data_IF_381027275534
#
_entry.id   IF_381027275534
#
_cell.length_a   1.000
_cell.length_b   1.000
_cell.length_c   1.000
_cell.angle_alpha   90.00
_cell.angle_beta   90.00
_cell.angle_gamma   90.00
#
_symmetry.space_group_name_H-M   'P 1'
#
loop_
_entity.id
_entity.type
_entity.pdbx_description
1 polymer ?
#
# COMPACT_ATOMS: atom_id res chain seq x y z
N UNK A 1 31.26 -15.38 -22.45
CA UNK A 1 30.19 -14.35 -22.15
C UNK A 1 31.38 -12.90 -22.07
N UNK A 2 31.33 -11.39 -22.50
CA UNK A 2 32.32 -10.63 -21.72
C UNK A 2 31.34 -9.64 -21.77
N UNK A 3 31.99 -8.83 -21.25
CA UNK A 3 31.30 -7.16 -20.60
C UNK A 3 31.23 -5.95 -21.79
N UNK A 4 31.46 -6.72 -22.99
CA UNK A 4 30.83 -6.06 -24.16
C UNK A 4 29.31 -6.37 -24.44
N UNK A 5 29.28 -8.17 -24.19
CA UNK A 5 27.97 -8.52 -24.69
C UNK A 5 26.96 -8.08 -23.64
N UNK A 6 27.35 -7.90 -22.27
CA UNK A 6 26.23 -7.87 -20.98
C UNK A 6 25.91 -5.74 -21.90
N UNK A 7 27.20 -5.23 -21.58
CA UNK A 7 26.98 -4.23 -22.31
C UNK A 7 25.70 -3.41 -23.55
N UNK A 8 25.55 -4.63 -24.55
CA UNK A 8 25.48 -4.31 -25.43
C UNK A 8 24.07 -4.82 -25.17
N UNK A 9 23.73 -5.84 -24.23
CA UNK A 9 22.63 -6.05 -23.84
C UNK A 9 21.77 -5.60 -22.81
N UNK A 10 22.09 -4.45 -22.31
CA UNK A 10 21.59 -3.77 -21.05
C UNK A 10 21.39 -2.46 -21.72
N UNK A 11 22.04 -1.94 -23.03
CA UNK A 11 21.71 -0.92 -23.92
C UNK A 11 20.69 -0.87 -24.37
N UNK A 12 20.68 -2.27 -25.33
CA UNK A 12 19.66 -2.47 -26.19
C UNK A 12 17.99 -2.24 -25.04
N UNK A 13 17.68 -2.30 -23.94
CA UNK A 13 16.71 -1.75 -23.22
C UNK A 13 15.92 -0.74 -23.60
N UNK A 14 15.34 -0.62 -23.97
CA UNK A 14 14.77 0.65 -23.63
C UNK A 14 13.94 1.55 -22.79
N UNK A 15 14.86 1.47 -21.58
CA UNK A 15 14.09 1.36 -20.37
C UNK A 15 14.69 2.48 -19.14
N UNK A 16 13.96 3.22 -18.46
CA UNK A 16 15.13 4.04 -17.14
C UNK A 16 15.85 3.57 -16.63
N UNK A 17 16.39 4.40 -15.77
CA UNK A 17 17.93 3.76 -15.06
C UNK A 17 17.58 2.17 -14.00
N UNK A 18 16.24 2.42 -13.18
CA UNK A 18 15.57 1.54 -12.48
C UNK A 18 15.65 0.08 -13.05
N UNK A 19 14.96 0.39 -14.40
CA UNK A 19 14.96 -1.08 -15.02
C UNK A 19 16.63 -1.60 -15.73
N UNK A 20 17.51 -0.66 -15.97
CA UNK A 20 18.87 -1.09 -15.92
C UNK A 20 19.07 -1.67 -14.72
N UNK A 21 19.36 -1.05 -14.01
CA UNK A 21 19.65 -1.62 -12.77
C UNK A 21 19.03 -2.74 -12.03
N UNK A 22 18.09 -3.30 -12.49
CA UNK A 22 17.15 -4.25 -11.92
C UNK A 22 17.09 -5.31 -12.79
N UNK A 23 17.46 -5.28 -14.13
CA UNK A 23 17.93 -6.21 -15.23
C UNK A 23 19.69 -6.69 -14.68
N UNK A 24 20.53 -5.59 -14.34
CA UNK A 24 21.68 -6.00 -14.07
C UNK A 24 21.69 -6.65 -12.95
N UNK A 25 20.85 -6.42 -12.07
CA UNK A 25 20.89 -7.31 -10.50
C UNK A 25 20.64 -8.57 -11.13
N UNK A 26 19.53 -8.78 -11.02
CA UNK A 26 19.21 -10.34 -12.21
C UNK A 26 19.94 -11.18 -12.91
N UNK A 27 21.30 -10.46 -13.77
CA UNK A 27 22.52 -11.35 -14.30
C UNK A 27 23.26 -11.00 -13.35
N UNK A 28 23.66 -10.05 -12.05
CA UNK A 28 24.53 -10.57 -11.24
C UNK A 28 24.14 -11.70 -10.47
N UNK A 29 23.33 -12.00 -10.26
CA UNK A 29 22.57 -12.81 -9.57
C UNK A 29 23.66 -13.99 -10.35
N UNK A 30 22.68 -14.49 -11.04
CA UNK A 30 23.14 -15.37 -12.27
C UNK A 30 25.00 -15.83 -12.42
N UNK A 31 25.36 -14.92 -12.73
CA UNK A 31 26.99 -14.77 -12.54
C UNK A 31 27.83 -14.57 -11.81
N UNK A 32 27.40 -14.38 -10.41
CA UNK A 32 27.75 -15.13 -8.99
C UNK A 32 27.77 -16.76 -9.15
N UNK A 33 26.65 -16.58 -9.15
CA UNK A 33 26.37 -18.57 -9.05
C UNK A 33 27.24 -18.64 -10.45
N UNK A 34 27.63 -18.90 -11.47
CA UNK A 34 28.12 -19.16 -12.60
C UNK A 34 29.70 -19.29 -12.27
N UNK A 35 30.32 -17.94 -10.80
CA UNK A 35 31.23 -17.63 -10.45
C UNK A 35 32.08 -18.92 -9.73
N UNK A 36 30.78 -19.19 -8.57
CA UNK A 36 30.71 -19.99 -7.67
C UNK A 36 30.51 -21.57 -8.00
N UNK A 37 30.21 -21.61 -9.13
CA UNK A 37 30.26 -23.10 -9.72
C UNK A 37 31.15 -23.50 -10.83
N UNK A 38 32.50 -22.74 -10.88
CA UNK A 38 33.88 -22.55 -11.70
C UNK A 38 33.67 -22.89 -13.03
N UNK A 39 32.31 -22.28 -13.34
CA UNK A 39 31.70 -21.91 -15.15
C UNK A 39 31.65 -20.56 -15.57
N UNK A 40 32.66 -19.62 -14.66
CA UNK A 40 33.60 -18.60 -15.14
C UNK A 40 34.75 -18.19 -14.38
N UNK A 41 35.60 -18.41 -14.67
CA UNK A 41 36.92 -17.55 -14.12
C UNK A 41 37.00 -16.03 -13.39
N UNK A 42 36.05 -15.14 -14.02
CA UNK A 42 36.10 -14.23 -13.75
C UNK A 42 34.92 -13.50 -13.97
N UNK A 43 34.39 -12.97 -13.02
CA UNK A 43 32.70 -12.34 -13.31
C UNK A 43 32.84 -10.87 -13.85
N UNK A 44 31.74 -10.90 -14.95
CA UNK A 44 32.18 -9.84 -16.14
C UNK A 44 31.35 -8.52 -15.64
N UNK A 45 30.22 -9.30 -15.01
CA UNK A 45 29.46 -7.71 -14.40
C UNK A 45 30.03 -6.81 -13.49
N UNK A 46 31.29 -7.03 -12.70
CA UNK A 46 31.85 -6.06 -12.20
C UNK A 46 32.44 -5.37 -12.84
N UNK A 47 32.50 -5.19 -14.25
CA UNK A 47 32.97 -3.92 -15.25
C UNK A 47 31.85 -3.58 -15.52
N UNK A 48 30.69 -3.81 -15.66
CA UNK A 48 29.66 -2.89 -15.94
C UNK A 48 28.88 -2.04 -14.71
N UNK A 49 28.39 -0.27 -15.03
CA UNK A 49 28.33 0.01 -14.43
C UNK A 49 26.93 -0.25 -13.48
N UNK A 50 26.87 0.39 -12.53
CA UNK A 50 25.56 0.66 -11.18
C UNK A 50 25.34 2.02 -11.27
N UNK A 51 24.20 2.40 -11.85
CA UNK A 51 23.92 3.97 -11.56
C UNK A 51 22.69 4.28 -10.60
N UNK A 52 23.47 4.99 -9.40
CA UNK A 52 22.78 5.72 -8.27
C UNK A 52 21.72 6.50 -8.78
N UNK A 53 20.42 5.66 -8.47
CA UNK A 53 19.32 6.67 -8.33
C UNK A 53 18.95 7.66 -7.19
N UNK A 54 18.82 9.06 -7.85
CA UNK A 54 18.52 9.96 -6.34
C UNK A 54 17.04 9.72 -6.42
N UNK A 55 16.56 9.41 -5.06
CA UNK A 55 15.47 9.83 -4.66
C UNK A 55 14.81 10.88 -4.58
N UNK A 56 13.92 11.52 -4.70
CA UNK A 56 13.01 12.83 -3.85
C UNK A 56 12.83 12.26 -2.83
N UNK A 57 12.75 12.56 -1.57
CA UNK A 57 12.38 12.18 -0.41
C UNK A 57 10.69 13.07 -0.07
N UNK A 58 10.24 12.92 0.56
CA UNK A 58 8.65 13.43 0.73
C UNK A 58 7.89 13.86 -0.50
N UNK A 59 8.03 13.44 -1.51
CA UNK A 59 7.26 13.49 -3.24
C UNK A 59 6.30 12.31 -3.51
N UNK A 60 6.43 12.12 -2.31
CA UNK A 60 4.94 10.68 -2.92
C UNK A 60 3.96 11.51 -3.30
N UNK A 61 3.16 10.39 -4.65
CA UNK A 61 2.05 11.18 -5.05
C UNK A 61 0.53 10.74 -4.25
N UNK A 62 0.04 11.43 -3.64
CA UNK A 62 -0.83 11.48 -2.55
C UNK A 62 -2.33 12.12 -2.84
N UNK A 63 -3.39 11.92 -2.95
CA UNK A 63 -4.73 12.83 -3.18
C UNK A 63 -5.09 13.60 -2.01
N UNK A 64 -5.40 14.23 -1.77
CA UNK A 64 -6.24 15.85 -1.28
C UNK A 64 -7.30 14.94 -0.33
N UNK A 65 -7.44 15.12 0.62
CA UNK A 65 -9.03 15.23 0.97
C UNK A 65 -9.93 15.19 0.03
N UNK A 66 -10.29 16.45 -0.31
CA UNK A 66 -10.79 16.48 -1.55
C UNK A 66 -11.18 15.84 -2.85
N UNK A 67 -10.31 15.55 -3.16
CA UNK A 67 -10.12 14.25 -3.88
C UNK A 67 -9.98 12.96 -3.72
N UNK A 68 -9.64 12.68 -2.41
CA UNK A 68 -10.44 11.35 -2.32
C UNK A 68 -11.75 11.34 -1.66
N UNK A 69 -12.74 12.45 -1.56
CA UNK A 69 -14.07 12.11 -0.98
C UNK A 69 -14.39 12.23 -2.66
N UNK A 70 -14.04 12.91 -3.22
CA UNK A 70 -14.70 12.69 -4.77
C UNK A 70 -14.73 11.46 -5.11
N UNK A 71 -13.61 10.48 -5.27
CA UNK A 71 -13.32 9.46 -5.79
C UNK A 71 -13.74 8.37 -5.27
N UNK A 72 -14.10 8.53 -3.89
CA UNK A 72 -15.62 7.43 -2.98
C UNK A 72 -16.88 7.92 -3.20
N UNK A 73 -16.85 9.37 -3.46
CA UNK A 73 -18.59 9.50 -3.76
C UNK A 73 -18.96 8.60 -5.19
N UNK A 74 -18.08 9.11 -6.29
CA UNK A 74 -17.87 8.29 -7.42
C UNK A 74 -17.80 6.74 -7.48
N UNK A 75 -16.98 6.12 -6.64
CA UNK A 75 -16.92 5.03 -6.52
C UNK A 75 -18.60 4.17 -5.84
N UNK A 76 -18.85 5.08 -4.80
CA UNK A 76 -20.40 4.82 -4.47
C UNK A 76 -21.47 4.68 -5.16
N UNK A 77 -21.52 5.22 -6.27
CA UNK A 77 -22.42 5.70 -7.63
C UNK A 77 -21.80 4.94 -8.70
N UNK A 78 -20.62 4.44 -8.65
CA UNK A 78 -20.18 3.02 -9.59
C UNK A 78 -21.10 2.10 -9.62
N UNK A 79 -21.56 1.07 -10.68
CA UNK A 79 -22.44 0.37 -10.60
C UNK A 79 -22.64 -0.18 -9.02
N UNK A 80 -23.40 0.63 -9.05
CA UNK A 80 -24.38 0.18 -7.04
C UNK A 80 -23.03 -0.03 -6.22
N UNK A 81 -21.84 0.49 -5.90
CA UNK A 81 -21.56 0.63 -5.12
C UNK A 81 -20.50 -0.53 -4.78
N UNK A 82 -20.48 -1.33 -5.95
CA UNK A 82 -20.05 -2.84 -5.95
C UNK A 82 -18.12 -2.83 -5.58
N UNK A 83 -17.58 -1.76 -5.76
CA UNK A 83 -16.30 -1.64 -5.31
C UNK A 83 -16.12 -1.00 -4.38
N UNK A 84 -17.16 -0.53 -3.73
CA UNK A 84 -16.97 0.41 -2.24
C UNK A 84 -15.94 -0.38 -1.42
N UNK A 85 -15.81 -1.74 -1.61
CA UNK A 85 -15.22 -2.63 -0.16
C UNK A 85 -13.64 -1.89 -1.08
N UNK A 86 -13.23 -2.43 -1.68
CA UNK A 86 -11.86 -2.51 -2.41
C UNK A 86 -11.26 -1.44 -2.37
N UNK A 87 -11.82 0.10 -2.63
CA UNK A 87 -11.31 1.48 -2.43
C UNK A 87 -11.21 1.35 -1.14
N UNK A 88 -12.02 1.47 -0.37
CA UNK A 88 -12.53 1.93 1.31
C UNK A 88 -10.77 1.28 1.75
N UNK A 89 -11.24 0.14 1.55
CA UNK A 89 -9.73 -0.69 2.25
C UNK A 89 -8.37 -0.60 2.21
N UNK A 90 -8.37 0.27 0.35
CA UNK A 90 -6.93 0.56 -0.07
C UNK A 90 -6.52 2.02 0.43
N UNK A 91 -7.87 2.93 0.49
CA UNK A 91 -7.62 4.15 0.93
C UNK A 91 -7.74 4.77 1.93
N UNK A 92 -8.63 3.88 3.00
CA UNK A 92 -8.38 4.39 4.51
C UNK A 92 -8.21 3.14 5.70
N UNK A 93 -7.56 2.41 5.36
CA UNK A 93 -7.04 1.43 6.27
C UNK A 93 -5.16 0.91 5.25
N UNK A 94 -4.82 1.77 3.97
CA UNK A 94 -3.77 1.48 3.09
C UNK A 94 -3.35 0.02 2.83
N UNK A 95 -4.05 -0.90 2.76
CA UNK A 95 -4.34 -2.42 1.77
C UNK A 95 -3.62 -2.05 0.90
N UNK A 96 -2.80 -3.13 0.70
CA UNK A 96 -1.79 -3.22 -0.92
C UNK A 96 -2.94 -3.28 -2.02
N UNK A 97 -3.10 -2.05 -3.00
CA UNK A 97 -4.33 -2.34 -4.11
C UNK A 97 -3.82 -3.25 -5.10
N UNK A 98 -2.84 -3.94 -5.24
CA UNK A 98 -1.62 -4.52 -6.29
C UNK A 98 -2.73 -6.33 -6.70
N UNK A 99 -2.73 -6.14 -7.85
CA UNK A 99 -3.74 -6.95 -8.22
C UNK A 99 -2.95 -8.37 -9.06
N UNK A 100 -1.80 -8.62 -8.60
CA UNK A 100 -0.69 -9.11 -8.68
C UNK A 100 -0.52 -9.81 -7.69
N UNK A 101 0.28 -9.57 -6.36
CA UNK A 101 1.04 -9.58 -5.70
C UNK A 101 0.51 -8.90 -4.32
N UNK A 102 -0.90 -8.11 -4.43
CA UNK A 102 -1.16 -7.11 -3.06
C UNK A 102 -1.97 -7.73 -2.48
N UNK A 103 -2.21 -7.55 -0.73
CA UNK A 103 -2.42 -8.13 -0.12
C UNK A 103 -4.11 -8.33 0.02
N UNK A 104 -4.50 -7.27 -1.20
CA UNK A 104 -6.54 -6.81 -1.37
C UNK A 104 -6.84 -8.27 -1.66
N UNK A 105 -6.08 -9.10 -2.64
CA UNK A 105 -6.46 -10.16 -3.57
C UNK A 105 -6.25 -11.38 -2.23
N UNK A 106 -5.80 -11.24 -0.98
CA UNK A 106 -5.71 -12.54 -0.02
C UNK A 106 -6.32 -12.18 0.81
N UNK A 107 -7.14 -11.13 1.05
CA UNK A 107 -7.56 -10.46 2.51
C UNK A 107 -8.99 -10.81 2.25
N UNK A 108 -9.44 -12.20 3.25
CA UNK A 108 -11.14 -12.68 3.21
C UNK A 108 -11.84 -11.68 4.36
N UNK A 109 -13.15 -12.12 4.20
CA UNK A 109 -13.92 -11.00 4.92
C UNK A 109 -13.76 -11.09 6.42
N UNK A 110 -13.37 -12.24 6.81
CA UNK A 110 -13.26 -12.70 8.28
C UNK A 110 -11.84 -11.87 8.93
N UNK A 111 -10.95 -11.84 8.21
CA UNK A 111 -10.20 -11.11 8.46
C UNK A 111 -10.08 -9.19 9.07
N UNK A 112 -11.82 -8.85 7.88
CA UNK A 112 -12.22 -7.48 8.77
C UNK A 112 -12.56 -7.94 9.70
N UNK A 113 -12.49 -7.19 10.98
CA UNK A 113 -13.72 -7.72 12.50
C UNK A 113 -13.86 -6.14 12.62
N UNK A 114 -15.20 -6.18 12.78
CA UNK A 114 -15.43 -4.61 12.65
C UNK A 114 -16.05 -4.67 14.20
N UNK A 115 -16.38 -5.77 14.76
CA UNK A 115 -16.47 -5.67 16.27
C UNK A 115 -15.47 -5.58 17.63
N UNK A 116 -14.09 -5.88 16.62
CA UNK A 116 -12.68 -5.46 17.12
C UNK A 116 -12.45 -4.28 17.08
N UNK A 117 -12.56 -3.62 16.01
CA UNK A 117 -12.34 -2.45 15.12
C UNK A 117 -10.77 -2.75 14.36
N UNK A 118 -10.69 -4.25 14.14
CA UNK A 118 -8.98 -4.37 13.57
C UNK A 118 -9.26 -5.27 12.41
N UNK A 119 -8.40 -4.94 11.65
CA UNK A 119 -7.76 -6.00 10.24
C UNK A 119 -7.17 -6.59 10.47
N UNK A 120 -6.93 -8.17 10.48
CA UNK A 120 -5.85 -9.00 10.62
C UNK A 120 -5.23 -9.06 9.05
N UNK A 121 -3.86 -9.01 8.89
CA UNK A 121 -2.94 -9.34 8.10
C UNK A 121 -2.54 -10.59 7.69
N UNK A 122 -2.85 -11.54 7.94
CA UNK A 122 -1.63 -13.29 7.99
C UNK A 122 -0.60 -12.64 7.44
N UNK A 123 0.31 -13.78 7.66
CA UNK A 123 1.91 -13.93 7.43
C UNK A 123 1.75 -14.56 5.86
N UNK A 124 0.61 -15.14 5.19
CA UNK A 124 0.11 -15.66 3.92
C UNK A 124 -0.69 -14.26 3.25
N UNK A 125 -1.33 -13.65 3.98
CA UNK A 125 -1.68 -12.50 3.55
C UNK A 125 -0.57 -11.30 3.15
N UNK A 126 0.22 -11.00 3.74
CA UNK A 126 1.26 -9.97 3.63
C UNK A 126 2.51 -10.67 2.84
N UNK A 127 2.60 -9.21 2.10
CA UNK A 127 3.96 -9.46 1.30
C UNK A 127 5.53 -9.79 1.83
N UNK A 128 5.79 -9.19 2.81
CA UNK A 128 6.23 -9.33 3.64
C UNK A 128 6.18 -10.61 4.29
N UNK A 129 5.53 -11.24 4.68
CA UNK A 129 5.07 -12.50 5.74
C UNK A 129 4.94 -12.39 6.70
N UNK A 130 4.77 -11.14 7.20
CA UNK A 130 4.51 -10.80 8.96
C UNK A 130 3.18 -10.55 9.25
N UNK A 131 2.97 -11.14 10.42
CA UNK A 131 1.23 -10.56 11.36
C UNK A 131 1.45 -9.18 11.37
N UNK A 132 0.54 -8.67 11.07
CA UNK A 132 0.16 -7.17 11.59
C UNK A 132 -1.32 -7.05 11.81
N UNK A 133 -1.61 -6.09 12.61
CA UNK A 133 -2.60 -5.83 12.86
C UNK A 133 -3.52 -4.57 12.28
N UNK A 134 -4.41 -3.87 11.56
CA UNK A 134 -4.50 -2.41 11.30
C UNK A 134 -5.92 -1.79 11.64
N UNK A 135 -5.61 -0.93 12.42
CA UNK A 135 -6.82 -0.17 12.98
C UNK A 135 -7.96 -0.18 12.03
N UNK A 136 -9.15 -0.15 12.10
CA UNK A 136 -10.31 0.33 11.39
C UNK A 136 -10.81 1.48 12.04
N UNK A 137 -10.34 2.35 11.04
CA UNK A 137 -10.79 3.90 11.69
C UNK A 137 -12.26 4.50 11.13
N UNK A 138 -13.03 5.05 12.25
CA UNK A 138 -14.36 5.16 12.24
C UNK A 138 -15.27 5.55 10.93
N UNK A 139 -14.21 5.78 9.80
CA UNK A 139 -14.79 6.61 8.67
C UNK A 139 -14.83 5.05 7.60
N UNK A 140 -13.69 4.23 7.32
CA UNK A 140 -13.68 2.80 7.57
C UNK A 140 -14.52 1.90 7.55
N UNK A 141 -15.20 2.05 9.08
CA UNK A 141 -16.22 1.56 9.66
C UNK A 141 -17.79 1.62 9.40
N UNK A 142 -17.93 2.87 9.02
CA UNK A 142 -19.13 3.42 8.07
C UNK A 142 -18.93 3.03 6.69
N UNK A 143 -18.00 2.84 6.05
CA UNK A 143 -17.93 2.05 4.49
C UNK A 143 -18.31 0.72 4.41
N UNK A 144 -17.98 0.06 5.67
CA UNK A 144 -17.95 -1.39 5.33
C UNK A 144 -19.28 -1.72 6.09
N UNK A 145 -20.12 -0.86 7.28
CA UNK A 145 -21.44 -1.27 7.42
C UNK A 145 -22.35 -1.21 6.28
N UNK A 146 -22.57 -0.05 5.18
CA UNK A 146 -22.97 0.58 4.71
C UNK A 146 -22.94 -0.25 3.22
N UNK A 147 -21.74 -0.91 3.08
CA UNK A 147 -21.62 -1.95 1.92
C UNK A 147 -20.72 -3.32 3.09
N UNK A 148 -21.49 -3.97 3.59
CA UNK A 148 -21.40 -5.24 4.32
C UNK A 148 -20.19 -6.62 3.51
N UNK A 149 -19.49 -6.81 3.78
CA UNK A 149 -18.42 -8.05 2.65
C UNK A 149 -19.40 -8.88 2.55
N UNK A 150 -20.47 -9.01 2.99
CA UNK A 150 -20.99 -10.46 3.10
C UNK A 150 -22.00 -10.34 1.57
N UNK A 151 -22.38 -9.10 1.39
CA UNK A 151 -23.04 -8.93 0.31
C UNK A 151 -22.52 -8.15 -0.92
N UNK A 152 -21.03 -7.43 -0.58
CA UNK A 152 -20.55 -6.73 -1.26
C UNK A 152 -18.80 -7.39 -1.31
N UNK A 153 -18.79 -8.47 -1.45
CA UNK A 153 -17.36 -8.94 -1.74
C UNK A 153 -16.30 -7.85 -2.15
N UNK A 154 -14.49 -8.03 -1.45
CA UNK A 154 -13.75 -7.27 -1.87
C UNK A 154 -13.13 -7.18 -3.38
N UNK A 155 -13.30 -8.29 -3.92
CA UNK A 155 -12.92 -8.98 -5.03
C UNK A 155 -14.10 -9.35 -6.03
N UNK A 156 -14.30 -8.68 -7.01
CA UNK A 156 -15.49 -8.77 -7.80
C UNK A 156 -14.90 -9.54 -9.02
N UNK A 157 -16.00 -10.12 -9.71
CA UNK A 157 -15.61 -10.41 -11.17
C UNK A 157 -15.22 -9.08 -12.19
N UNK A 158 -14.19 -9.42 -12.97
CA UNK A 158 -13.55 -7.84 -13.85
C UNK A 158 -13.06 -7.17 -12.88
N UNK A 159 -12.89 -7.05 -11.83
CA UNK A 159 -11.90 -6.08 -10.96
C UNK A 159 -10.85 -5.46 -11.54
N UNK A 160 -10.16 -6.09 -12.69
CA UNK A 160 -8.94 -5.19 -12.44
C UNK A 160 -9.37 -4.42 -13.91
N UNK A 161 -10.58 -4.64 -14.81
CA UNK A 161 -11.54 -3.78 -15.75
C UNK A 161 -12.21 -2.58 -15.38
N UNK A 162 -12.48 -3.00 -14.12
CA UNK A 162 -13.75 -2.06 -13.24
C UNK A 162 -12.78 -1.12 -12.94
N UNK A 163 -11.37 -1.00 -12.29
CA UNK A 163 -10.44 -0.51 -11.39
C UNK A 163 -9.45 0.24 -12.32
N UNK A 164 -9.86 0.25 -13.37
CA UNK A 164 -8.74 0.42 -14.61
C UNK A 164 -9.64 1.50 -14.85
N UNK A 165 -10.77 1.67 -15.30
CA UNK A 165 -11.65 2.71 -15.88
C UNK A 165 -11.79 4.43 -14.47
N UNK A 166 -11.29 3.60 -13.60
CA UNK A 166 -11.70 4.65 -12.66
C UNK A 166 -10.22 5.04 -12.16
N UNK A 167 -9.17 3.97 -12.28
CA UNK A 167 -8.03 4.75 -12.30
C UNK A 167 -7.84 5.70 -13.28
N UNK A 168 -8.29 5.48 -14.68
CA UNK A 168 -7.64 6.53 -15.88
C UNK A 168 -8.67 7.62 -15.33
N UNK A 169 -9.98 7.48 -15.40
CA UNK A 169 -10.64 8.64 -15.17
C UNK A 169 -9.99 10.10 -13.56
N UNK A 170 -9.56 9.96 -12.36
CA UNK A 170 -8.93 9.99 -11.72
C UNK A 170 -6.94 10.08 -11.44
N UNK A 171 -6.57 9.24 -12.60
CA UNK A 171 -5.18 9.31 -12.66
C UNK A 171 -4.43 8.56 -11.62
N UNK A 172 -5.04 7.58 -11.07
CA UNK A 172 -4.57 6.77 -10.05
C UNK A 172 -3.54 5.96 -10.63
N UNK A 173 -2.36 6.50 -9.94
CA UNK A 173 -1.14 5.34 -10.13
C UNK A 173 -1.08 4.30 -8.95
N UNK A 174 -0.06 3.41 -9.10
CA UNK A 174 0.29 2.05 -8.61
C UNK A 174 -0.42 2.07 -6.85
N UNK A 175 0.42 2.99 -5.88
CA UNK A 175 0.16 3.10 -5.15
C UNK A 175 -0.25 3.98 -4.53
N UNK A 176 -0.85 4.93 -5.04
CA UNK A 176 -1.25 6.31 -4.28
C UNK A 176 -2.60 6.43 -3.17
N UNK A 177 -3.43 5.30 -3.41
CA UNK A 177 -4.02 5.18 -2.66
C UNK A 177 -3.70 4.73 -0.87
N UNK A 178 -2.50 3.74 -1.19
CA UNK A 178 -1.92 3.96 0.20
C UNK A 178 -0.82 4.76 0.41
N UNK A 179 0.04 5.34 -0.20
CA UNK A 179 0.55 7.02 -0.04
C UNK A 179 -0.24 7.74 0.67
N UNK A 180 -1.24 7.98 0.03
CA UNK A 180 -2.69 8.77 0.69
C UNK A 180 -3.23 8.46 2.19
N UNK A 181 -3.44 6.83 2.20
CA UNK A 181 -3.31 6.52 3.46
C UNK A 181 -2.34 6.96 4.86
N UNK A 182 -1.40 6.57 4.25
CA UNK A 182 -0.09 6.81 5.54
C UNK A 182 0.29 8.43 5.56
N UNK A 183 0.36 9.35 4.72
CA UNK A 183 0.86 10.69 4.96
C UNK A 183 -0.65 10.88 6.05
N UNK A 184 -1.48 11.05 5.47
CA UNK A 184 -2.61 11.32 6.33
C UNK A 184 -2.91 10.56 8.04
N UNK A 185 -2.27 9.33 8.04
CA UNK A 185 -2.12 9.15 9.13
C UNK A 185 -1.61 9.80 9.99
N UNK A 186 0.05 9.53 9.46
CA UNK A 186 1.21 10.72 9.77
C UNK A 186 1.08 11.75 10.47
N UNK A 187 -0.33 12.56 9.36
CA UNK A 187 -0.17 13.59 9.97
C UNK A 187 -1.50 13.69 11.17
N UNK A 188 -2.43 13.28 10.88
CA UNK A 188 -3.50 12.82 12.23
C UNK A 188 -2.90 12.77 13.70
N UNK A 189 -2.06 11.33 13.56
CA UNK A 189 -1.52 10.68 14.54
C UNK A 189 -0.19 10.94 15.14
N UNK A 190 0.60 12.40 14.21
CA UNK A 190 1.96 12.47 14.64
C UNK A 190 2.92 11.46 14.50
N UNK A 191 2.62 10.20 14.35
CA UNK A 191 3.70 8.72 14.79
C UNK A 191 3.79 8.44 13.85
N UNK A 192 5.23 7.96 12.99
CA UNK A 192 5.87 7.01 11.54
C UNK A 192 5.90 5.92 12.40
N UNK A 193 6.14 5.81 13.69
CA UNK A 193 6.12 4.23 13.89
C UNK A 193 4.67 3.71 14.03
N UNK A 194 3.45 4.56 14.40
CA UNK A 194 2.70 3.76 13.99
C UNK A 194 2.09 3.69 12.49
N UNK A 195 2.09 4.30 12.05
CA UNK A 195 1.85 4.54 10.52
C UNK A 195 3.09 3.23 10.14
N UNK A 196 4.10 3.30 10.38
CA UNK A 196 4.69 2.11 9.75
C UNK A 196 4.34 0.50 10.25
N UNK A 197 3.81 0.43 11.34
CA UNK A 197 3.17 -0.78 12.11
C UNK A 197 2.12 -0.83 10.97
N UNK A 198 0.98 0.18 10.46
CA UNK A 198 -0.28 -0.26 10.26
C UNK A 198 0.22 -0.34 8.88
N UNK A 199 1.42 0.50 7.98
CA UNK A 199 1.21 -0.03 6.88
C UNK A 199 2.04 -1.62 6.45
N UNK A 200 2.58 -2.18 7.54
CA UNK A 200 4.01 -2.86 7.54
C UNK A 200 4.98 -2.62 6.34
N UNK A 201 5.65 -1.37 6.91
CA UNK A 201 6.43 -1.02 6.20
C UNK A 201 7.84 -0.25 7.49
N UNK A 202 9.18 -0.06 6.92
CA UNK A 202 10.15 0.64 7.90
C UNK A 202 9.75 2.15 7.95
N UNK A 203 10.14 2.88 9.19
CA UNK A 203 10.06 4.32 8.47
C UNK A 203 11.05 5.01 7.60
N UNK A 204 12.02 4.04 8.05
CA UNK A 204 12.78 4.74 6.73
C UNK A 204 12.29 4.54 5.33
N UNK A 205 11.57 3.32 5.05
CA UNK A 205 10.51 3.26 3.98
C UNK A 205 9.54 4.23 3.78
N UNK A 206 9.09 4.26 4.36
CA UNK A 206 7.96 5.11 5.05
C UNK A 206 8.54 7.30 4.17
N UNK A 207 9.44 7.05 4.98
CA UNK A 207 9.99 8.54 5.00
C UNK A 207 10.47 8.78 3.30
N UNK A 208 11.22 7.75 2.70
CA UNK A 208 11.74 7.74 1.33
C UNK A 208 10.64 7.93 0.21
N UNK A 209 9.56 7.23 0.77
CA UNK A 209 8.65 6.64 -1.02
C UNK A 209 7.24 6.30 -0.60
N UNK A 210 6.85 7.19 0.80
CA UNK A 210 5.46 7.05 0.94
C UNK A 210 4.88 8.04 1.90
N UNK A 211 5.79 9.01 2.17
CA UNK A 211 5.21 10.27 2.76
C UNK A 211 5.28 11.62 2.15
N UNK A 212 4.36 12.12 2.32
CA UNK A 212 3.85 13.71 1.31
C UNK A 212 3.41 14.50 3.16
N UNK A 213 3.56 15.66 2.50
CA UNK A 213 3.92 16.69 4.05
C UNK A 213 1.95 17.37 4.29
N UNK A 214 1.03 16.75 5.00
CA UNK A 214 -0.36 16.87 5.00
C UNK A 214 -0.48 17.76 6.31
N UNK A 215 -1.60 18.75 6.33
CA UNK A 215 -1.93 19.21 7.58
C UNK A 215 -2.72 18.27 8.33
N UNK A 216 -2.49 18.75 9.58
CA UNK A 216 -3.95 17.52 10.59
C UNK A 216 -5.33 18.29 10.62
N UNK A 217 -5.17 19.58 9.39
CA UNK A 217 -6.69 20.03 9.44
C UNK A 217 -7.18 19.18 8.16
N UNK A 218 -6.40 18.74 6.85
CA UNK A 218 -6.75 17.85 5.84
C UNK A 218 -6.89 16.27 6.29
N UNK A 219 -5.89 15.91 6.91
CA UNK A 219 -6.38 14.45 7.82
C UNK A 219 -7.61 14.45 8.40
N UNK A 220 -7.78 15.43 9.32
CA UNK A 220 -8.93 15.44 9.79
C UNK A 220 -10.76 15.12 8.95
N UNK A 221 -10.38 16.38 7.60
CA UNK A 221 -11.42 15.53 6.32
C UNK A 221 -11.15 14.53 5.74
N UNK A 222 -10.32 14.17 5.80
CA UNK A 222 -10.20 12.54 5.20
C UNK A 222 -10.25 11.37 5.89
N UNK A 223 -10.19 11.45 7.07
CA UNK A 223 -11.19 10.70 8.12
C UNK A 223 -12.29 10.86 8.65
N UNK A 224 -12.81 11.91 8.14
CA UNK A 224 -14.28 12.28 8.18
C UNK A 224 -15.42 11.83 7.11
N UNK A 225 -14.48 11.36 5.49
CA UNK A 225 -15.16 11.19 4.60
C UNK A 225 -16.23 9.40 5.13
N UNK A 226 -17.67 9.76 4.49
CA UNK A 226 -18.38 9.16 4.90
C UNK A 226 -19.41 8.75 3.54
N UNK A 227 -19.77 7.59 3.53
CA UNK A 227 -20.85 7.28 2.40
C UNK A 227 -22.49 7.64 3.19
N UNK A 228 -22.70 8.41 1.85
CA UNK A 228 -24.15 8.51 1.63
C UNK A 228 -24.94 8.14 2.18
N UNK A 229 -24.83 6.65 1.92
CA UNK A 229 -26.04 5.58 2.15
C UNK A 229 -26.09 5.68 3.78
N UNK A 230 -24.90 6.04 4.37
CA UNK A 230 -24.97 5.99 6.30
C UNK A 230 -25.94 6.83 6.74
N UNK A 231 -26.69 7.72 5.59
CA UNK A 231 -27.25 8.73 6.59
C UNK A 231 -29.05 8.15 7.05
N UNK A 232 -29.03 6.89 6.85
CA UNK A 232 -30.28 5.73 7.31
C UNK A 232 -29.83 4.95 8.01
N UNK A 233 -28.84 4.57 8.81
CA UNK A 233 -28.19 3.85 9.87
C UNK A 233 -28.10 4.54 10.82
N UNK A 234 -28.68 4.16 12.40
CA UNK A 234 -28.63 5.10 13.15
C UNK A 234 -27.00 4.76 13.87
N UNK A 235 -26.56 5.89 14.46
CA UNK A 235 -25.20 5.26 14.56
C UNK A 235 -24.67 4.47 16.01
N UNK A 236 -24.08 3.40 15.52
CA UNK A 236 -23.89 2.31 16.82
C UNK A 236 -22.28 3.05 17.36
N UNK A 237 -22.56 3.71 18.34
CA UNK A 237 -20.98 4.35 18.95
C UNK A 237 -19.99 3.11 18.97
N UNK A 238 -19.23 3.23 18.44
CA UNK A 238 -17.92 1.92 18.27
C UNK A 238 -16.93 2.46 19.60
N UNK A 239 -16.58 1.05 20.64
CA UNK A 239 -16.04 1.33 21.30
C UNK A 239 -14.70 2.63 21.01
N UNK A 240 -13.82 3.08 21.97
CA UNK A 240 -12.92 3.85 21.74
C UNK A 240 -11.83 2.71 21.74
N UNK A 241 -10.92 2.37 20.83
CA UNK A 241 -10.09 1.46 20.79
C UNK A 241 -9.42 1.56 22.00
N UNK A 242 -9.11 0.12 22.42
CA UNK A 242 -8.20 0.06 23.54
C UNK A 242 -6.84 0.96 23.56
N UNK A 243 -6.01 1.34 24.55
CA UNK A 243 -5.69 2.01 24.57
C UNK A 243 -4.58 0.62 24.60
N UNK A 244 -3.05 0.52 23.66
CA UNK A 244 -1.95 -0.25 23.56
C UNK A 244 -1.62 -0.70 25.03
N UNK A 245 -0.98 -1.25 25.27
CA UNK A 245 -0.35 -2.12 26.50
C UNK A 245 0.89 -1.29 26.35
N UNK A 246 1.27 -0.48 27.00
CA UNK A 246 3.02 0.80 27.05
C UNK A 246 3.89 -0.95 27.46
N UNK A 247 4.70 -1.27 26.79
CA UNK A 247 5.45 -2.78 26.79
C UNK A 247 6.72 -1.74 27.68
N UNK A 248 6.58 -1.88 29.19
CA UNK A 248 7.44 -1.60 30.05
C UNK A 248 9.15 -3.07 29.83
N UNK A 249 9.71 -2.37 29.17
CA UNK A 249 11.41 -3.29 29.08
C UNK A 249 11.54 -3.09 30.59
N UNK A 250 11.36 -4.23 31.07
CA UNK A 250 12.34 -4.32 32.28
C UNK A 250 13.81 -4.88 32.09
N UNK A 251 14.50 -3.68 32.42
CA UNK A 251 15.93 -3.59 32.02
C UNK A 251 16.50 -5.00 33.30
N UNK A 252 16.57 -5.74 32.76
CA UNK A 252 17.77 -7.07 33.55
C UNK A 252 18.71 -6.46 34.33
N UNK A 253 19.24 -6.30 35.47
CA UNK A 253 20.38 -5.86 36.16
C UNK A 253 21.28 -7.09 35.71
#
# INVERSE_FOLDING_TARGET
MNATHLTTYFQRANGCLRTYNNRRGLVSTFLKFAEQQEWLATNPIKKIPYYRIAHRRGSAKTLTAAQAQELMTYVEGFENGRLVPFFALCLFAGIRPCLRTGEILRLLPGHVRLDTGVILIEPEVSKVREKRTVAIQPNLAAWLRAYPLAKNPIIVPNLQKLRARIAKRFGLTHDVMRQTFISMHVAKFRSLGEAALQAGNSEAIIKKHYLDQKSAAEAKQFFGIRPKRADKAAPTEIPAAPAQPVLVLFAAA
#
